data_IF_205687761748
#
_entry.id   IF_205687761748
#
_cell.length_a   1.000
_cell.length_b   1.000
_cell.length_c   1.000
_cell.angle_alpha   90.00
_cell.angle_beta   90.00
_cell.angle_gamma   90.00
#
_symmetry.space_group_name_H-M   'P 1'
#
loop_
_entity.id
_entity.type
_entity.pdbx_description
1 polymer ?
#
# COMPACT_ATOMS: atom_id res chain seq x y z
N UNK A 1 11.41 -2.84 9.67
CA UNK A 1 10.69 -3.43 10.58
C UNK A 1 9.31 -2.17 10.86
N UNK A 2 8.58 -1.97 11.79
CA UNK A 2 7.95 -1.29 12.35
C UNK A 2 8.66 0.12 12.91
N UNK A 3 9.49 -0.13 13.69
CA UNK A 3 10.32 0.84 14.08
C UNK A 3 11.16 2.15 13.09
N UNK A 4 11.94 1.41 12.21
CA UNK A 4 12.33 1.74 10.98
C UNK A 4 11.15 2.47 10.64
N UNK A 5 9.63 2.13 10.21
CA UNK A 5 8.75 3.30 9.45
C UNK A 5 8.31 4.20 10.32
N UNK A 6 8.23 3.84 11.96
CA UNK A 6 8.07 5.17 12.67
C UNK A 6 8.96 5.97 12.81
N UNK A 7 10.09 5.95 12.87
CA UNK A 7 11.57 6.92 12.13
C UNK A 7 10.98 8.28 10.95
N UNK A 8 10.61 7.07 10.10
CA UNK A 8 10.41 7.58 8.68
C UNK A 8 8.95 8.37 8.91
N UNK A 9 8.16 7.97 9.32
CA UNK A 9 6.53 8.91 9.32
C UNK A 9 6.64 10.08 10.39
N UNK A 10 7.75 10.39 11.35
CA UNK A 10 8.16 11.21 12.34
C UNK A 10 8.72 12.13 11.05
N UNK A 11 9.39 11.85 10.35
CA UNK A 11 9.89 13.00 9.33
C UNK A 11 8.73 13.55 8.26
N UNK A 12 9.21 14.44 7.23
CA UNK A 12 8.42 15.65 6.36
C UNK A 12 8.18 14.28 5.43
N UNK A 13 8.85 13.05 5.29
CA UNK A 13 8.29 12.16 4.41
C UNK A 13 6.76 11.69 3.89
N UNK A 14 6.74 11.34 2.98
CA UNK A 14 5.44 10.46 2.58
C UNK A 14 5.79 9.09 2.51
N UNK A 15 5.24 8.12 3.35
CA UNK A 15 5.49 6.38 3.31
C UNK A 15 4.92 5.87 2.37
N UNK A 16 5.30 5.87 1.18
CA UNK A 16 4.34 4.87 0.06
C UNK A 16 4.41 3.22 0.35
N UNK A 17 3.34 2.82 0.77
CA UNK A 17 2.58 1.19 0.82
C UNK A 17 2.30 1.14 -0.57
N UNK A 18 3.05 1.07 -1.88
CA UNK A 18 3.16 1.05 -2.91
C UNK A 18 3.06 -0.41 -4.05
N UNK A 19 3.24 -1.87 -3.40
CA UNK A 19 3.56 -2.69 -3.35
C UNK A 19 2.69 -3.72 -3.16
N UNK A 20 1.42 -3.67 -3.39
CA UNK A 20 0.60 -4.42 -3.14
C UNK A 20 0.39 -5.05 -4.48
N UNK A 21 -0.01 -6.60 -4.43
CA UNK A 21 0.17 -7.42 -5.57
C UNK A 21 1.51 -8.69 -5.80
N UNK A 22 2.98 -7.82 -5.30
CA UNK A 22 3.54 -8.39 -5.03
C UNK A 22 4.34 -9.13 -3.71
N UNK A 23 3.65 -10.30 -3.87
CA UNK A 23 3.77 -11.33 -2.99
C UNK A 23 4.61 -12.38 -2.75
N UNK A 24 5.57 -12.41 -3.88
CA UNK A 24 6.67 -12.68 -3.81
C UNK A 24 7.84 -12.03 -3.36
N UNK A 25 7.26 -10.73 -2.68
CA UNK A 25 8.56 -9.92 -1.94
C UNK A 25 8.02 -9.62 -0.75
N UNK A 26 7.28 -9.85 -0.55
CA UNK A 26 6.48 -9.76 0.74
C UNK A 26 4.85 -10.18 0.98
N UNK A 27 4.16 -11.10 1.96
CA UNK A 27 3.02 -11.44 1.78
C UNK A 27 1.93 -10.51 1.86
N UNK A 28 0.48 -10.88 1.12
CA UNK A 28 -0.06 -9.69 1.55
C UNK A 28 -0.52 -9.51 2.77
N UNK A 29 -0.63 -10.53 3.71
CA UNK A 29 -1.23 -10.64 5.10
C UNK A 29 -0.22 -9.66 6.22
N UNK A 30 1.11 -9.80 5.77
CA UNK A 30 2.30 -9.28 6.37
C UNK A 30 2.34 -7.42 6.26
N UNK A 31 2.04 -7.30 4.59
CA UNK A 31 1.49 -5.83 4.31
C UNK A 31 0.64 -5.39 4.44
N UNK A 32 -0.55 -5.92 4.80
CA UNK A 32 -1.79 -5.61 5.34
C UNK A 32 -2.02 -5.13 6.85
N UNK A 33 -0.99 -6.07 7.36
CA UNK A 33 -0.36 -6.20 9.07
C UNK A 33 0.36 -4.73 9.32
N UNK A 34 0.88 -4.37 8.22
CA UNK A 34 2.18 -3.52 8.85
C UNK A 34 1.18 -1.86 8.98
N UNK A 35 0.36 -1.72 7.65
CA UNK A 35 -0.31 -0.70 7.28
C UNK A 35 -1.41 -0.96 8.58
N UNK A 36 -1.97 -1.69 8.78
CA UNK A 36 -2.81 -1.79 10.00
C UNK A 36 -2.28 -1.10 11.36
N UNK A 37 -1.10 -1.62 11.44
CA UNK A 37 -0.03 -0.87 12.67
C UNK A 37 0.11 0.69 12.54
N UNK A 38 0.71 1.14 11.36
CA UNK A 38 1.10 1.98 11.45
C UNK A 38 -0.36 3.15 11.01
N UNK A 39 -1.54 2.59 11.09
CA UNK A 39 -2.64 3.45 11.26
C UNK A 39 -2.97 3.78 12.65
N UNK A 40 -3.38 2.01 13.28
CA UNK A 40 -3.16 2.34 14.69
C UNK A 40 -2.65 3.08 15.24
N UNK A 41 -1.05 3.75 15.32
CA UNK A 41 -0.05 4.22 15.91
C UNK A 41 -0.53 5.94 15.35
N UNK A 42 -1.32 6.44 14.65
CA UNK A 42 -1.59 7.52 14.31
C UNK A 42 -1.13 8.15 13.27
N UNK A 43 -0.39 7.42 12.21
CA UNK A 43 0.51 7.78 10.65
C UNK A 43 0.12 7.84 9.68
N UNK A 44 -1.51 7.74 9.60
CA UNK A 44 -2.24 7.19 8.32
C UNK A 44 -2.20 8.81 7.36
N UNK A 45 -2.30 9.66 8.13
CA UNK A 45 -1.81 11.04 7.39
C UNK A 45 -0.36 11.05 6.72
N UNK A 46 0.47 9.98 7.05
CA UNK A 46 1.80 10.36 6.51
C UNK A 46 1.99 8.90 5.34
N UNK A 47 0.88 8.21 4.82
CA UNK A 47 1.05 7.27 4.16
C UNK A 47 0.22 7.19 2.93
N UNK A 48 0.82 6.43 1.91
CA UNK A 48 -0.21 6.46 0.73
C UNK A 48 -0.11 5.05 0.50
N UNK A 49 -0.75 4.65 -0.52
CA UNK A 49 -0.93 3.04 -0.85
C UNK A 49 -0.90 3.01 -2.36
N UNK A 50 -0.81 1.97 -2.84
CA UNK A 50 -0.46 1.64 -4.40
C UNK A 50 -0.28 0.19 -4.47
N UNK A 51 0.11 0.07 -6.03
CA UNK A 51 0.11 -1.46 -6.41
C UNK A 51 2.11 -1.58 -6.93
N UNK A 52 2.26 -0.51 -7.40
CA UNK A 52 3.56 0.04 -8.50
C UNK A 52 2.92 -1.28 -9.53
N UNK A 53 1.83 -1.32 -10.11
CA UNK A 53 1.70 -2.11 -11.24
C UNK A 53 1.79 -1.42 -12.36
N UNK A 54 1.93 -2.03 -13.18
CA UNK A 54 2.94 -1.73 -14.68
C UNK A 54 1.67 -2.04 -15.95
N UNK A 55 1.63 -1.39 -17.22
CA UNK A 55 1.11 -1.97 -18.50
C UNK A 55 1.71 -2.93 -18.73
N UNK A 56 2.79 -2.93 -18.81
CA UNK A 56 4.10 -3.30 -19.93
C UNK A 56 5.39 -3.62 -18.95
N UNK A 57 6.03 -4.54 -19.03
CA UNK A 57 7.51 -5.08 -17.93
C UNK A 57 8.18 -5.88 -18.40
N UNK A 58 9.25 -5.97 -18.57
CA UNK A 58 10.01 -7.09 -19.30
C UNK A 58 10.97 -7.82 -17.71
N UNK A 59 10.60 -7.89 -17.08
CA UNK A 59 10.87 -8.64 -15.51
C UNK A 59 10.68 -9.74 -15.81
N UNK A 60 9.59 -10.06 -16.60
CA UNK A 60 9.63 -11.88 -16.42
C UNK A 60 9.14 -12.55 -17.98
N UNK A 61 9.22 -13.26 -18.31
CA UNK A 61 9.00 -13.94 -19.68
C UNK A 61 7.63 -13.41 -19.43
N UNK A 62 7.19 -13.83 -21.07
CA UNK A 62 5.80 -13.39 -21.52
C UNK A 62 4.37 -14.66 -20.96
N UNK A 63 3.91 -14.31 -20.01
CA UNK A 63 3.01 -15.25 -19.56
C UNK A 63 3.24 -15.85 -18.21
N UNK A 64 4.35 -15.26 -17.29
CA UNK A 64 5.08 -15.59 -16.33
C UNK A 64 4.68 -15.04 -15.28
N UNK A 65 3.92 -13.66 -15.18
CA UNK A 65 4.25 -12.69 -14.56
C UNK A 65 2.43 -13.16 -14.20
N UNK A 66 1.02 -13.37 -14.92
CA UNK A 66 0.22 -13.39 -14.75
C UNK A 66 0.17 -14.86 -13.33
N UNK A 67 0.94 -15.60 -13.90
CA UNK A 67 0.89 -16.86 -12.75
C UNK A 67 2.20 -16.51 -11.18
N UNK A 68 2.99 -15.75 -11.06
CA UNK A 68 3.85 -15.04 -10.58
C UNK A 68 2.74 -14.28 -9.25
N UNK A 69 2.90 -13.67 -10.14
CA UNK A 69 2.01 -12.21 -8.79
C UNK A 69 0.66 -11.92 -9.76
N UNK A 70 -0.30 -12.70 -9.81
CA UNK A 70 -1.26 -12.53 -10.41
C UNK A 70 -2.50 -11.23 -9.90
N UNK A 71 -1.78 -10.99 -8.23
CA UNK A 71 -2.48 -9.89 -7.65
C UNK A 71 -1.76 -8.78 -7.91
N UNK A 72 -1.34 -8.39 -8.64
CA UNK A 72 -0.33 -7.01 -9.47
C UNK A 72 -0.74 -6.68 -10.57
N UNK A 73 -1.84 -5.78 -10.13
CA UNK A 73 -2.91 -5.15 -11.37
C UNK A 73 -3.16 -4.17 -10.80
N UNK A 74 -4.21 -2.67 -11.38
CA UNK A 74 -4.35 -1.82 -10.80
C UNK A 74 -5.32 -1.70 -10.02
N UNK A 75 -6.80 -2.60 -10.02
CA UNK A 75 -7.60 -2.88 -9.15
C UNK A 75 -7.56 -3.58 -7.83
N UNK A 76 -6.70 -4.29 -7.53
CA UNK A 76 -6.05 -4.76 -6.17
C UNK A 76 -5.69 -4.02 -5.59
N UNK A 77 -5.47 -2.89 -4.97
CA UNK A 77 -5.95 -1.98 -3.96
C UNK A 77 -7.13 -2.25 -3.24
N UNK A 78 -7.96 -1.83 -4.36
CA UNK A 78 -9.51 -1.17 -4.00
C UNK A 78 -10.24 -2.11 -3.73
N UNK A 79 -9.99 -3.45 -4.20
CA UNK A 79 -11.07 -4.93 -4.61
C UNK A 79 -10.28 -5.59 -3.55
N UNK A 80 -8.72 -5.65 -2.98
CA UNK A 80 -9.21 -6.62 -1.78
C UNK A 80 -8.20 -5.95 -0.80
N UNK A 81 -7.18 -4.87 -0.66
CA UNK A 81 -6.69 -4.15 0.46
C UNK A 81 -7.15 -3.20 1.13
N UNK A 82 -8.36 -2.60 0.57
CA UNK A 82 -8.80 -1.76 1.05
C UNK A 82 -10.36 -2.37 2.04
N UNK A 83 -10.97 -4.27 1.36
CA UNK A 83 -11.11 -4.30 2.46
C UNK A 83 -10.58 -5.27 3.74
N UNK A 84 -10.07 -5.41 3.21
CA UNK A 84 -8.65 -6.70 4.42
C UNK A 84 -8.24 -5.27 5.30
N UNK A 85 -8.06 -4.03 5.41
CA UNK A 85 -7.41 -2.91 6.17
C UNK A 85 -8.89 -2.60 7.11
N UNK A 86 -10.01 -2.72 6.29
CA UNK A 86 -10.78 -2.33 6.96
C UNK A 86 -11.49 -3.15 8.10
N UNK A 87 -11.24 -4.52 7.25
CA UNK A 87 -11.58 -5.86 8.33
C UNK A 87 -10.58 -5.69 9.90
N UNK A 88 -9.80 -5.33 9.94
CA UNK A 88 -8.64 -5.27 10.56
C UNK A 88 -8.71 -3.70 11.70
N UNK A 89 -9.75 -3.36 11.05
CA UNK A 89 -10.33 -2.16 12.24
C UNK A 89 -9.89 -0.61 11.31
N UNK A 90 -8.94 -0.25 10.27
CA UNK A 90 -8.65 0.89 9.67
C UNK A 90 -10.03 1.16 8.87
N UNK A 91 -10.07 2.45 9.47
CA UNK A 91 -11.09 3.04 9.42
C UNK A 91 -11.33 3.90 8.14
N UNK A 92 -12.57 4.17 7.47
CA UNK A 92 -12.85 4.51 5.98
C UNK A 92 -12.15 5.84 5.91
N UNK A 93 -12.21 6.97 6.77
CA UNK A 93 -11.25 7.82 7.28
C UNK A 93 -9.79 7.76 7.27
N UNK A 94 -9.32 7.03 7.41
CA UNK A 94 -7.77 6.92 6.96
C UNK A 94 -7.36 5.83 5.81
N UNK A 95 -8.40 5.44 5.09
CA UNK A 95 -8.68 4.86 4.01
C UNK A 95 -8.60 6.03 2.98
N UNK A 96 -9.38 6.88 2.87
CA UNK A 96 -9.88 8.25 2.44
C UNK A 96 -8.40 8.92 2.13
N UNK A 97 -7.96 9.29 3.63
CA UNK A 97 -6.07 9.78 3.74
C UNK A 97 -5.51 9.48 3.02
N UNK A 98 -5.29 8.05 3.02
CA UNK A 98 -4.55 7.43 1.95
C UNK A 98 -4.41 7.32 0.40
N UNK A 99 -5.49 7.29 0.17
CA UNK A 99 -5.54 7.24 -1.28
C UNK A 99 -6.28 8.56 -1.97
N UNK A 100 -6.32 9.49 -1.38
CA UNK A 100 -7.01 10.67 -1.39
C UNK A 100 -6.24 11.81 -1.21
N UNK A 101 -6.36 12.56 -0.11
CA UNK A 101 -6.11 13.42 0.71
C UNK A 101 -4.70 13.78 0.92
N UNK A 102 -4.07 12.62 1.47
CA UNK A 102 -2.52 12.85 1.63
C UNK A 102 -1.84 12.72 -0.06
N UNK A 103 -2.28 12.11 -1.19
CA UNK A 103 -1.56 12.13 -2.56
C UNK A 103 -1.80 13.95 -3.22
N UNK A 104 -3.24 14.13 -2.62
CA UNK A 104 -3.64 15.60 -2.97
C UNK A 104 -2.58 16.18 -2.53
N UNK A 105 -2.45 16.75 -1.07
CA UNK A 105 -1.75 17.52 0.09
C UNK A 105 -0.21 17.20 -1.02
N UNK A 106 -0.19 16.36 -1.14
CA UNK A 106 1.77 16.11 -1.56
C UNK A 106 1.77 16.77 -3.15
N UNK A 107 1.02 16.60 -3.88
CA UNK A 107 0.58 16.81 -5.84
C UNK A 107 0.57 18.12 -6.20
N UNK A 108 -0.62 18.99 -5.04
CA UNK A 108 -0.52 20.17 -5.54
C UNK A 108 0.29 21.54 -4.49
N UNK A 109 0.93 20.75 -4.25
CA UNK A 109 2.16 22.05 -3.50
C UNK A 109 2.71 22.77 -4.43
#
# INVERSE_FOLDING_TARGET
>A
DLDYLDKLAQSDALLGFDRFGLNILLPFDDRVATVAAMCERGYAEKMILSQDANCFSDWFPPGLNEQVTPDWHFQHVIDDVVPALLERGVTQDQIDLMLRDNPRTFFER
#
